data_IF_676242599412
#
_entry.id   IF_676242599412
#
_cell.length_a   1.000
_cell.length_b   1.000
_cell.length_c   1.000
_cell.angle_alpha   90.00
_cell.angle_beta   90.00
_cell.angle_gamma   90.00
#
_symmetry.space_group_name_H-M   'P 1'
#
loop_
_entity.id
_entity.type
_entity.pdbx_description
1 polymer ?
#
# COMPACT_ATOMS: atom_id res chain seq x y z
N UNK A 1 -13.84 -46.42 25.60
CA UNK A 1 -12.48 -46.22 24.57
C UNK A 1 -12.92 -46.09 23.91
N UNK A 2 -13.53 -44.55 23.29
CA UNK A 2 -13.73 -43.91 22.40
C UNK A 2 -12.18 -43.44 21.79
N UNK A 3 -11.69 -43.60 20.22
CA UNK A 3 -10.92 -43.48 19.21
C UNK A 3 -9.71 -42.41 19.54
N UNK A 4 -8.81 -42.58 19.58
CA UNK A 4 -7.76 -41.43 19.97
C UNK A 4 -7.79 -40.74 18.23
N UNK A 5 -8.37 -41.83 17.40
CA UNK A 5 -7.80 -41.75 15.58
C UNK A 5 -8.75 -39.99 15.35
N UNK A 6 -9.81 -39.62 16.25
CA UNK A 6 -10.45 -38.24 15.90
C UNK A 6 -9.72 -37.10 16.27
N UNK A 7 -8.69 -36.98 17.67
CA UNK A 7 -7.57 -35.90 18.00
C UNK A 7 -6.95 -36.07 17.10
N UNK A 8 -5.86 -36.38 16.15
CA UNK A 8 -4.58 -36.68 15.47
C UNK A 8 -5.12 -36.30 14.01
N UNK A 9 -6.29 -36.64 13.99
CA UNK A 9 -6.54 -35.56 12.59
C UNK A 9 -6.89 -34.33 12.25
N UNK A 10 -7.58 -34.09 13.65
CA UNK A 10 -7.65 -32.22 14.03
C UNK A 10 -6.45 -31.85 13.76
N UNK A 11 -5.42 -32.21 14.97
CA UNK A 11 -4.18 -31.87 15.17
C UNK A 11 -3.73 -31.81 13.57
N UNK A 12 -3.43 -32.64 12.92
CA UNK A 12 -2.85 -32.85 11.73
C UNK A 12 -3.06 -31.80 11.17
N UNK A 13 -4.45 -31.63 10.49
CA UNK A 13 -5.09 -30.61 10.03
C UNK A 13 -4.89 -29.19 10.49
N UNK A 14 -5.04 -29.02 11.64
CA UNK A 14 -4.52 -27.70 12.23
C UNK A 14 -3.26 -27.33 12.13
N UNK A 15 -2.55 -28.46 11.93
CA UNK A 15 -0.59 -28.13 12.43
C UNK A 15 -0.20 -27.55 11.01
N UNK A 16 -1.12 -28.34 9.88
CA UNK A 16 -0.66 -28.83 8.20
C UNK A 16 -1.34 -27.29 7.97
N UNK A 17 -2.31 -26.48 8.35
CA UNK A 17 -2.81 -25.39 8.27
C UNK A 17 -2.04 -24.10 8.52
N UNK A 18 -1.35 -24.05 10.60
CA UNK A 18 -0.43 -23.30 10.44
C UNK A 18 0.90 -23.30 10.02
N UNK A 19 1.33 -24.75 9.26
CA UNK A 19 2.40 -24.74 8.50
C UNK A 19 2.20 -23.76 7.07
N UNK A 20 0.91 -24.44 6.58
CA UNK A 20 0.83 -23.73 5.26
C UNK A 20 0.93 -21.56 5.51
N UNK A 21 -0.08 -21.56 6.39
CA UNK A 21 -0.06 -20.03 7.07
C UNK A 21 1.09 -19.63 7.27
N UNK A 22 2.53 -20.42 7.84
CA UNK A 22 3.57 -19.84 7.87
C UNK A 22 4.62 -19.80 6.83
N UNK A 23 4.31 -20.91 6.08
CA UNK A 23 5.15 -20.64 4.67
C UNK A 23 4.45 -19.59 4.07
N UNK A 24 3.72 -19.36 3.68
CA UNK A 24 2.57 -18.52 3.01
C UNK A 24 3.63 -17.04 3.66
N UNK A 25 3.05 -17.34 4.38
CA UNK A 25 3.65 -16.18 5.56
C UNK A 25 5.50 -15.49 4.91
N UNK A 26 6.20 -16.23 5.05
CA UNK A 26 7.69 -16.54 4.78
C UNK A 26 7.96 -16.03 3.31
N UNK A 27 7.05 -16.79 2.32
CA UNK A 27 7.36 -16.30 1.00
C UNK A 27 7.28 -14.58 0.74
N UNK A 28 6.01 -14.24 0.79
CA UNK A 28 5.20 -13.22 0.88
C UNK A 28 5.91 -12.04 1.44
N UNK A 29 6.33 -12.74 3.13
CA UNK A 29 7.31 -11.37 3.65
C UNK A 29 8.68 -11.66 3.37
N UNK A 30 9.17 -12.10 2.36
CA UNK A 30 10.36 -12.17 1.77
C UNK A 30 10.49 -11.41 0.70
N UNK A 31 9.68 -11.13 -0.50
CA UNK A 31 9.63 -10.14 -1.42
C UNK A 31 9.23 -8.92 -0.77
N UNK A 32 8.36 -8.30 0.41
CA UNK A 32 8.12 -7.31 0.59
C UNK A 32 8.93 -6.85 1.64
N UNK A 33 9.96 -8.20 2.68
CA UNK A 33 10.93 -8.04 2.99
C UNK A 33 12.32 -7.31 1.96
N UNK A 34 12.55 -7.52 1.07
CA UNK A 34 13.16 -7.07 -0.18
C UNK A 34 13.34 -5.90 -0.30
N UNK A 35 11.74 -5.66 -0.39
CA UNK A 35 11.54 -4.28 -0.75
C UNK A 35 11.85 -3.40 0.58
N UNK A 36 11.15 -3.67 1.29
CA UNK A 36 11.75 -3.08 2.64
C UNK A 36 13.01 -2.77 3.25
N UNK A 37 14.07 -3.90 2.83
CA UNK A 37 15.70 -4.36 3.21
C UNK A 37 16.45 -2.81 2.06
N UNK A 38 15.77 -3.19 0.92
CA UNK A 38 16.48 -1.70 0.13
C UNK A 38 16.14 -0.62 0.93
N UNK A 39 14.95 -0.17 0.67
CA UNK A 39 14.41 0.82 2.04
C UNK A 39 15.16 1.51 2.99
N UNK A 40 15.80 0.26 3.94
CA UNK A 40 16.40 0.39 5.35
C UNK A 40 17.62 0.47 4.87
N UNK A 41 18.18 -0.14 4.25
CA UNK A 41 20.12 -0.05 3.77
C UNK A 41 20.38 1.08 3.24
N UNK A 42 19.73 1.78 2.94
CA UNK A 42 20.02 3.13 2.01
C UNK A 42 19.64 4.46 2.91
N UNK A 43 18.67 4.65 3.92
CA UNK A 43 18.38 5.24 5.20
C UNK A 43 20.16 5.72 5.70
N UNK A 44 20.92 4.39 5.88
CA UNK A 44 22.21 4.36 6.82
C UNK A 44 23.47 4.93 5.68
N UNK A 45 23.18 5.00 4.59
CA UNK A 45 24.34 5.46 3.87
C UNK A 45 24.59 6.62 3.34
N UNK A 46 23.28 7.79 4.31
CA UNK A 46 23.39 9.25 3.67
C UNK A 46 24.36 9.83 4.39
N UNK A 47 25.90 9.70 4.85
CA UNK A 47 26.93 10.57 5.31
C UNK A 47 28.33 9.96 5.14
N UNK A 48 29.21 10.37 3.87
CA UNK A 48 30.01 10.50 3.61
C UNK A 48 29.89 10.70 2.36
N UNK A 49 30.39 11.66 1.18
CA UNK A 49 31.23 11.82 0.20
C UNK A 49 31.22 13.20 0.41
N UNK A 50 32.52 13.78 0.74
CA UNK A 50 33.51 14.81 0.25
C UNK A 50 34.81 15.13 1.16
N UNK A 51 35.99 14.57 1.40
CA UNK A 51 37.25 15.55 0.92
C UNK A 51 38.32 14.73 0.81
N UNK A 52 39.48 15.22 0.08
CA UNK A 52 40.59 14.24 -0.07
C UNK A 52 41.71 13.95 1.10
N UNK A 53 42.49 13.23 0.66
CA UNK A 53 44.04 12.72 0.95
C UNK A 53 44.80 12.67 2.54
N UNK A 54 45.35 12.04 2.20
CA UNK A 54 46.98 12.11 3.38
C UNK A 54 46.57 10.66 4.67
N UNK A 55 47.38 9.85 5.04
CA UNK A 55 48.48 9.53 5.95
C UNK A 55 48.17 9.42 7.41
N UNK A 56 48.09 7.77 7.61
CA UNK A 56 48.38 7.62 8.80
C UNK A 56 48.52 8.19 10.30
N UNK A 57 47.76 7.44 11.28
CA UNK A 57 48.30 6.42 12.36
C UNK A 57 47.45 6.12 13.53
N UNK A 58 47.88 5.16 14.09
CA UNK A 58 46.95 4.40 15.31
C UNK A 58 46.85 5.45 16.60
N UNK A 59 45.70 5.39 17.01
CA UNK A 59 45.27 4.99 18.27
C UNK A 59 43.98 4.66 18.75
N UNK A 60 43.76 4.01 20.19
CA UNK A 60 42.91 3.43 21.26
C UNK A 60 41.60 4.84 21.37
N UNK A 61 40.55 4.19 22.02
CA UNK A 61 39.85 4.57 23.32
C UNK A 61 38.63 5.50 23.58
N UNK A 62 37.50 4.96 23.72
CA UNK A 62 36.25 5.10 24.86
C UNK A 62 35.77 6.26 24.37
N UNK A 63 33.99 6.45 24.62
CA UNK A 63 33.22 6.53 25.15
C UNK A 63 32.92 7.99 25.04
N UNK A 64 31.89 8.04 24.42
CA UNK A 64 30.17 8.74 25.04
C UNK A 64 28.93 8.74 24.01
N UNK A 65 28.00 9.11 25.01
CA UNK A 65 26.15 8.87 24.38
C UNK A 65 26.51 10.74 23.78
N UNK A 66 25.50 10.44 22.62
CA UNK A 66 24.63 10.71 22.30
C UNK A 66 23.38 10.49 21.56
N UNK A 67 22.44 9.74 22.46
CA UNK A 67 20.84 9.57 21.80
C UNK A 67 20.68 11.07 21.42
N UNK A 68 20.62 10.89 19.90
CA UNK A 68 19.65 11.83 19.03
C UNK A 68 18.44 10.72 18.22
N UNK A 69 16.98 10.88 18.73
CA UNK A 69 16.06 10.28 18.49
C UNK A 69 16.04 10.73 16.34
N UNK A 70 16.50 9.95 15.53
CA UNK A 70 16.54 9.96 14.11
C UNK A 70 15.25 8.51 14.01
N UNK A 71 13.72 9.14 14.04
CA UNK A 71 12.49 8.35 13.88
C UNK A 71 13.01 7.47 12.42
N UNK A 72 13.63 7.34 11.96
CA UNK A 72 13.80 6.65 10.84
C UNK A 72 12.31 5.83 10.11
N UNK A 73 11.97 6.18 9.51
CA UNK A 73 10.30 5.46 9.21
C UNK A 73 10.37 4.59 8.62
N UNK A 74 10.35 3.44 9.95
CA UNK A 74 10.39 2.13 9.60
C UNK A 74 8.88 1.70 8.77
N UNK A 75 8.87 1.23 7.64
CA UNK A 75 8.20 0.55 6.82
C UNK A 75 7.56 -0.67 7.37
N UNK A 76 7.07 -0.81 8.24
CA UNK A 76 5.94 -1.77 8.77
C UNK A 76 5.84 -2.56 7.63
N UNK A 77 5.59 -3.94 6.83
CA UNK A 77 4.59 -5.06 6.62
C UNK A 77 3.99 -5.27 7.82
N UNK A 78 2.89 -5.44 8.65
CA UNK A 78 2.37 -5.95 9.47
C UNK A 78 1.56 -6.97 9.17
N UNK A 79 0.58 -7.03 8.26
CA UNK A 79 -0.39 -8.71 7.99
C UNK A 79 -1.01 -7.93 6.43
N UNK A 80 -1.05 -9.51 6.09
CA UNK A 80 -1.25 -9.51 4.93
C UNK A 80 -2.73 -10.53 4.82
N UNK A 81 -3.92 -10.09 4.07
CA UNK A 81 -5.14 -10.85 4.97
C UNK A 81 -5.57 -11.03 3.55
N UNK A 82 -5.69 -12.24 3.41
CA UNK A 82 -6.22 -12.69 1.72
C UNK A 82 -7.69 -13.51 2.46
N UNK A 83 -8.66 -12.40 1.59
CA UNK A 83 -10.20 -12.41 2.01
C UNK A 83 -10.68 -13.08 1.02
N UNK A 84 -10.76 -14.35 0.95
CA UNK A 84 -11.79 -14.97 -0.19
C UNK A 84 -12.99 -16.09 0.77
N UNK A 85 -13.68 -15.15 1.75
CA UNK A 85 -14.82 -15.98 2.27
C UNK A 85 -15.62 -14.34 2.48
N UNK A 86 -16.83 -14.35 2.91
CA UNK A 86 -17.05 -13.12 3.74
C UNK A 86 -17.18 -12.50 4.68
N UNK A 87 -16.80 -13.82 5.41
CA UNK A 87 -15.98 -13.59 6.99
C UNK A 87 -14.31 -13.00 7.28
N UNK A 88 -13.95 -13.16 6.32
CA UNK A 88 -12.38 -12.70 6.17
C UNK A 88 -12.39 -11.63 5.23
N UNK A 89 -13.40 -11.05 4.81
CA UNK A 89 -13.79 -9.73 3.95
C UNK A 89 -13.90 -8.46 5.30
N UNK A 90 -14.96 -9.36 5.98
CA UNK A 90 -15.07 -8.61 7.02
C UNK A 90 -14.58 -8.37 8.18
N UNK A 91 -13.15 -9.45 8.60
CA UNK A 91 -12.08 -9.37 9.08
C UNK A 91 -11.28 -8.11 9.04
N UNK A 92 -10.89 -8.33 7.57
CA UNK A 92 -10.06 -7.38 6.67
C UNK A 92 -10.93 -6.00 6.58
N UNK A 93 -11.96 -5.69 6.77
CA UNK A 93 -12.39 -4.31 6.70
C UNK A 93 -12.55 -3.61 7.98
N UNK A 94 -12.34 -4.59 9.04
CA UNK A 94 -11.93 -4.28 10.55
C UNK A 94 -10.55 -4.26 10.95
N UNK A 95 -10.10 -4.84 10.62
CA UNK A 95 -8.52 -5.08 10.65
C UNK A 95 -7.73 -3.33 9.60
N UNK A 96 -8.35 -3.45 8.90
CA UNK A 96 -8.13 -1.75 7.77
C UNK A 96 -8.69 -0.35 8.97
N UNK A 97 -10.05 -0.53 9.54
CA UNK A 97 -10.82 0.24 9.92
C UNK A 97 -10.09 0.58 11.39
N UNK A 98 -9.07 -0.66 12.00
CA UNK A 98 -8.13 0.05 13.69
C UNK A 98 -6.67 0.62 13.34
N UNK A 99 -6.81 0.60 11.76
CA UNK A 99 -5.14 1.07 11.36
C UNK A 99 -5.34 1.97 10.17
N UNK A 100 -6.31 2.71 9.92
CA UNK A 100 -6.41 4.00 9.21
C UNK A 100 -6.68 5.79 10.09
N UNK A 101 -5.08 5.50 10.32
CA UNK A 101 -5.23 7.02 10.94
C UNK A 101 -5.52 7.83 10.30
N UNK A 102 -5.51 8.09 8.60
CA UNK A 102 -5.12 9.27 7.88
C UNK A 102 -6.31 9.36 6.92
N UNK A 103 -7.46 8.36 6.69
CA UNK A 103 -8.49 7.81 5.51
C UNK A 103 -7.81 7.77 4.60
N UNK A 104 -6.52 6.87 4.28
CA UNK A 104 -5.77 6.94 3.24
C UNK A 104 -5.68 5.59 2.32
N UNK A 105 -6.01 5.24 1.66
CA UNK A 105 -5.87 3.64 1.58
C UNK A 105 -5.06 3.29 0.06
N UNK A 106 -4.43 2.68 -0.23
CA UNK A 106 -3.98 2.22 -1.76
C UNK A 106 -4.77 1.42 -1.97
N UNK A 107 -4.71 1.42 -3.27
CA UNK A 107 -5.85 1.03 -3.94
C UNK A 107 -5.22 0.14 -5.51
N UNK A 108 -5.79 -1.10 -5.73
CA UNK A 108 -5.26 -1.07 -6.75
C UNK A 108 -6.58 -2.84 -7.37
N UNK A 109 -6.84 -3.16 -8.53
CA UNK A 109 -7.54 -4.21 -9.23
C UNK A 109 -6.66 -5.17 -9.85
N UNK A 110 -7.10 -6.15 -9.93
CA UNK A 110 -6.53 -7.12 -11.06
C UNK A 110 -8.02 -8.19 -11.46
N UNK A 111 -7.85 -8.62 -12.59
CA UNK A 111 -8.87 -9.35 -13.49
C UNK A 111 -8.09 -9.92 -14.76
N UNK A 112 -8.77 -11.33 -14.96
CA UNK A 112 -8.38 -12.06 -16.34
C UNK A 112 -9.03 -11.40 -17.43
N UNK A 113 -8.10 -11.51 -18.42
CA UNK A 113 -8.19 -10.71 -19.76
C UNK A 113 -9.02 -9.21 -19.58
N UNK A 114 -10.88 -9.32 -19.94
CA UNK A 114 -11.25 -8.85 -20.41
C UNK A 114 -12.59 -8.69 -19.27
N UNK A 115 -12.31 -9.95 -18.39
CA UNK A 115 -13.44 -10.26 -17.40
C UNK A 115 -13.86 -9.61 -16.53
N UNK A 116 -14.76 -9.24 -15.34
CA UNK A 116 -14.93 -8.77 -14.01
C UNK A 116 -13.56 -9.08 -13.62
N UNK A 117 -13.68 -7.85 -12.01
CA UNK A 117 -12.35 -7.66 -11.15
C UNK A 117 -12.86 -9.02 -10.27
N UNK A 118 -11.63 -9.72 -10.31
CA UNK A 118 -11.22 -10.87 -9.55
C UNK A 118 -10.49 -10.57 -8.60
N UNK A 119 -9.84 -9.59 -7.66
CA UNK A 119 -9.03 -9.23 -6.98
C UNK A 119 -9.11 -7.80 -6.70
N UNK A 120 -9.48 -7.55 -5.78
CA UNK A 120 -9.68 -5.96 -4.97
C UNK A 120 -8.35 -5.55 -4.08
N UNK A 121 -7.60 -5.10 -4.11
CA UNK A 121 -5.73 -4.73 -2.79
C UNK A 121 -6.66 -3.21 -2.17
N UNK A 122 -6.49 -3.54 -0.77
CA UNK A 122 -6.62 -2.16 -0.06
C UNK A 122 -5.37 -2.12 0.63
N UNK A 123 -4.61 -1.30 0.86
CA UNK A 123 -3.59 -0.68 1.48
C UNK A 123 -3.67 0.29 2.99
N UNK A 124 -3.31 -0.03 4.29
CA UNK A 124 -2.81 1.36 4.91
C UNK A 124 -1.45 1.13 4.91
N UNK A 125 -1.18 2.69 4.72
CA UNK A 125 0.32 3.08 5.06
C UNK A 125 1.00 2.22 6.94
N UNK A 126 0.41 1.55 7.38
CA UNK A 126 0.69 1.49 8.52
C UNK A 126 1.36 -0.06 8.10
N UNK A 127 0.39 -0.60 7.03
CA UNK A 127 1.39 -2.14 6.40
C UNK A 127 0.42 -3.23 6.69
N UNK A 128 -0.97 -2.95 7.00
CA UNK A 128 -2.35 -3.98 6.95
C UNK A 128 -2.94 -3.87 5.87
N UNK A 129 -2.68 -5.33 4.87
CA UNK A 129 -2.74 -5.20 3.10
C UNK A 129 -3.80 -6.45 3.13
N UNK A 130 -4.96 -6.10 1.97
CA UNK A 130 -5.96 -7.20 2.29
C UNK A 130 -6.57 -7.36 0.79
N UNK A 131 -6.46 -8.73 0.51
CA UNK A 131 -6.19 -8.93 -0.42
C UNK A 131 -8.07 -9.53 -1.21
N UNK A 132 -8.92 -8.41 -1.48
CA UNK A 132 -10.16 -9.51 -1.86
C UNK A 132 -10.45 -9.87 -3.01
N UNK A 133 -10.49 -11.67 -2.51
CA UNK A 133 -11.09 -12.43 -3.82
C UNK A 133 -12.67 -12.23 -4.32
N UNK A 134 -13.18 -11.00 -5.06
CA UNK A 134 -14.37 -10.78 -5.37
C UNK A 134 -15.11 -11.33 -6.39
N UNK A 135 -13.83 -11.86 -7.13
CA UNK A 135 -14.43 -12.84 -7.98
C UNK A 135 -14.87 -14.27 -7.44
N UNK A 136 -14.28 -14.71 -7.02
CA UNK A 136 -14.30 -16.13 -5.94
C UNK A 136 -15.73 -16.45 -5.48
N UNK A 137 -15.78 -14.88 -4.73
CA UNK A 137 -16.95 -14.49 -3.94
C UNK A 137 -18.52 -14.44 -4.54
N UNK A 138 -17.78 -13.97 -5.76
CA UNK A 138 -19.64 -13.26 -6.74
C UNK A 138 -19.83 -12.20 -6.49
N UNK A 139 -19.52 -11.23 -5.15
CA UNK A 139 -20.27 -10.03 -5.07
C UNK A 139 -19.34 -9.09 -4.06
N UNK A 140 -19.61 -8.05 -3.98
CA UNK A 140 -18.26 -7.05 -2.93
C UNK A 140 -19.64 -7.41 -1.55
N UNK A 141 -18.97 -7.48 -0.29
CA UNK A 141 -19.61 -7.41 0.97
C UNK A 141 -20.04 -6.35 1.44
N UNK A 142 -21.13 -6.25 2.12
CA UNK A 142 -21.31 -4.84 2.73
C UNK A 142 -20.55 -3.88 3.75
N UNK A 143 -20.24 -4.30 4.43
CA UNK A 143 -18.60 -3.29 5.10
C UNK A 143 -18.05 -3.01 3.97
N UNK A 144 -17.20 -3.94 2.81
CA UNK A 144 -16.38 -3.58 2.31
C UNK A 144 -17.32 -2.57 1.03
N UNK A 145 -18.15 -2.83 0.66
CA UNK A 145 -19.10 -1.89 -0.29
C UNK A 145 -19.06 -0.33 0.72
N UNK A 146 -19.03 -0.23 1.79
CA UNK A 146 -19.17 0.96 2.75
C UNK A 146 -17.91 1.82 2.43
N UNK A 147 -17.03 0.66 3.15
CA UNK A 147 -15.73 1.55 3.00
C UNK A 147 -15.48 2.07 1.33
N UNK A 148 -15.60 1.60 0.39
CA UNK A 148 -15.57 1.83 -0.92
C UNK A 148 -16.59 3.28 -1.43
N UNK A 149 -17.09 3.05 -1.30
CA UNK A 149 -18.30 4.34 -0.67
C UNK A 149 -17.98 5.45 -0.04
N UNK A 150 -17.25 5.14 1.12
CA UNK A 150 -16.70 6.41 1.48
C UNK A 150 -16.48 7.65 0.94
N UNK A 151 -16.33 8.97 1.07
CA UNK A 151 -16.04 9.95 0.80
C UNK A 151 -15.16 10.47 1.53
N UNK A 152 -14.98 9.87 2.35
CA UNK A 152 -13.56 9.85 3.54
C UNK A 152 -12.45 9.45 3.48
N UNK A 153 -12.47 8.38 2.74
CA UNK A 153 -11.54 8.06 2.56
C UNK A 153 -10.98 7.88 1.27
N UNK A 154 -9.57 8.41 0.94
CA UNK A 154 -9.06 8.10 -0.43
C UNK A 154 -8.29 7.01 -0.79
N UNK A 155 -8.20 6.25 -2.23
CA UNK A 155 -8.38 5.35 -2.78
C UNK A 155 -6.96 5.63 -3.80
N UNK A 156 -5.60 5.62 -3.31
CA UNK A 156 -4.63 5.86 -4.00
C UNK A 156 -3.99 5.08 -4.75
N UNK A 157 -3.59 5.07 -6.38
CA UNK A 157 -2.69 4.63 -7.19
C UNK A 157 -2.60 4.86 -8.37
N UNK A 158 -2.41 4.32 -9.56
CA UNK A 158 -2.18 3.97 -10.54
C UNK A 158 -3.26 3.76 -11.20
N UNK A 159 -4.39 5.39 -12.11
CA UNK A 159 -4.97 4.68 -12.77
C UNK A 159 -6.51 4.05 -11.91
N UNK A 160 -6.42 4.67 -10.78
CA UNK A 160 -7.26 4.30 -9.68
C UNK A 160 -8.62 4.47 -10.11
N UNK A 161 -9.21 5.49 -10.80
CA UNK A 161 -9.98 5.93 -11.53
C UNK A 161 -10.56 4.64 -12.30
N UNK A 162 -9.69 4.62 -13.14
CA UNK A 162 -10.35 3.27 -13.56
C UNK A 162 -10.82 1.94 -13.18
N UNK A 163 -10.32 1.91 -12.40
CA UNK A 163 -10.14 0.48 -11.40
C UNK A 163 -11.37 0.51 -10.60
N UNK A 164 -11.93 1.78 -9.94
CA UNK A 164 -13.04 1.98 -9.16
C UNK A 164 -13.92 2.02 -10.15
N UNK A 165 -14.04 2.76 -11.24
CA UNK A 165 -14.76 2.74 -12.58
C UNK A 165 -15.46 1.23 -12.70
N UNK A 166 -14.58 0.11 -13.00
CA UNK A 166 -14.33 -1.36 -13.69
C UNK A 166 -14.98 -2.02 -12.28
N UNK A 167 -15.16 -1.69 -10.79
CA UNK A 167 -15.97 -2.32 -9.79
C UNK A 167 -17.06 -1.73 -10.09
N UNK A 168 -17.42 -0.72 -10.23
CA UNK A 168 -18.89 0.04 -10.41
C UNK A 168 -19.34 -0.66 -11.85
N UNK A 169 -18.86 -0.92 -12.73
CA UNK A 169 -19.26 -1.48 -14.15
C UNK A 169 -19.70 -3.17 -13.65
N UNK A 170 -18.96 -3.78 -12.99
CA UNK A 170 -18.60 -5.13 -13.10
C UNK A 170 -19.66 -5.61 -11.53
N UNK A 171 -20.02 -4.73 -10.91
CA UNK A 171 -20.42 -5.32 -9.35
C UNK A 171 -21.59 -4.12 -8.55
N UNK A 172 -21.50 -2.89 -9.28
CA UNK A 172 -22.80 -2.04 -9.17
C UNK A 172 -22.17 -1.17 -7.69
N UNK A 173 -20.96 -1.33 -7.38
CA UNK A 173 -20.82 -1.21 -6.49
C UNK A 173 -20.15 0.13 -6.15
N UNK A 174 -20.70 1.16 -5.70
CA UNK A 174 -19.49 2.97 -5.83
C UNK A 174 -18.69 2.52 -5.57
N UNK A 175 -17.52 3.14 -6.01
CA UNK A 175 -16.11 3.82 -5.17
C UNK A 175 -15.99 4.66 -5.36
N UNK A 176 -15.74 5.80 -4.20
CA UNK A 176 -15.44 6.95 -4.19
C UNK A 176 -13.91 7.57 -3.61
N UNK A 177 -13.59 8.34 -3.90
CA UNK A 177 -12.16 8.92 -3.25
C UNK A 177 -11.36 8.42 -3.93
N UNK A 178 -11.22 7.87 -5.40
CA UNK A 178 -10.10 7.88 -6.24
C UNK A 178 -9.15 8.80 -6.19
N UNK A 179 -7.87 8.94 -6.37
CA UNK A 179 -6.69 9.53 -6.50
C UNK A 179 -5.62 9.31 -6.97
N UNK A 180 -5.30 9.04 -8.47
CA UNK A 180 -4.53 8.95 -9.37
C UNK A 180 -3.12 9.49 -9.00
N UNK A 181 -2.35 8.87 -8.50
CA UNK A 181 -0.77 9.74 -7.93
C UNK A 181 -0.07 10.30 -9.13
N UNK A 182 -0.58 10.30 -10.39
CA UNK A 182 0.40 11.26 -11.70
C UNK A 182 -0.38 12.47 -11.16
N UNK A 183 -1.79 12.37 -11.57
CA UNK A 183 -2.39 13.56 -11.16
C UNK A 183 -2.33 14.48 -10.12
N UNK A 184 -2.17 13.86 -8.84
CA UNK A 184 -1.45 14.45 -7.77
C UNK A 184 -0.61 14.87 -7.69
N UNK A 185 0.86 14.24 -8.35
CA UNK A 185 2.18 15.02 -8.81
C UNK A 185 2.02 16.09 -9.18
N UNK A 186 1.39 16.16 -10.86
CA UNK A 186 1.02 16.86 -11.27
C UNK A 186 0.52 18.62 -10.76
N UNK A 187 -0.35 18.18 -10.10
CA UNK A 187 -1.09 18.84 -9.27
C UNK A 187 -0.18 19.98 -8.36
N UNK A 188 0.65 19.07 -7.83
CA UNK A 188 1.67 20.09 -6.90
C UNK A 188 3.39 20.57 -8.02
N UNK A 189 3.29 19.99 -9.00
CA UNK A 189 3.88 20.43 -10.06
C UNK A 189 5.11 19.41 -9.32
N UNK A 190 5.29 18.29 -9.00
CA UNK A 190 6.32 18.00 -8.65
C UNK A 190 6.25 16.18 -9.75
N UNK A 191 7.58 15.82 -9.80
CA UNK A 191 8.06 14.61 -10.92
C UNK A 191 7.16 13.75 -11.48
N UNK A 192 6.13 13.53 -12.33
CA UNK A 192 5.03 12.88 -12.40
C UNK A 192 5.52 11.39 -13.47
N UNK A 193 5.56 10.14 -13.11
CA UNK A 193 6.06 9.10 -13.48
C UNK A 193 4.81 8.12 -14.26
N UNK A 194 5.06 7.49 -15.42
CA UNK A 194 3.67 7.22 -15.89
C UNK A 194 3.37 5.74 -15.15
N UNK A 195 4.24 5.35 -14.43
CA UNK A 195 3.68 3.73 -14.01
C UNK A 195 4.05 3.84 -12.41
N UNK A 196 3.70 2.62 -11.64
CA UNK A 196 3.52 2.30 -10.44
C UNK A 196 4.94 2.27 -10.09
N UNK A 197 5.64 1.50 -10.97
CA UNK A 197 7.36 1.12 -10.60
C UNK A 197 8.09 2.79 -10.86
N UNK A 198 7.86 3.26 -11.22
CA UNK A 198 8.75 4.68 -12.01
C UNK A 198 8.45 5.72 -10.46
N UNK A 199 7.21 5.67 -10.00
CA UNK A 199 6.86 6.56 -9.15
C UNK A 199 7.25 5.87 -8.41
N UNK A 200 7.85 4.83 -7.79
CA UNK A 200 8.58 3.72 -6.53
C UNK A 200 9.59 4.48 -6.55
N UNK A 201 10.06 4.59 -8.16
CA UNK A 201 11.94 4.99 -8.47
C UNK A 201 12.03 6.29 -7.93
N UNK A 202 11.23 6.87 -8.12
CA UNK A 202 11.59 8.16 -7.85
C UNK A 202 11.20 8.79 -6.44
N UNK A 203 9.69 8.28 -6.14
CA UNK A 203 9.71 9.05 -4.83
C UNK A 203 10.35 8.04 -3.70
N UNK A 204 10.73 6.91 -3.93
CA UNK A 204 11.40 5.72 -2.79
C UNK A 204 12.97 5.40 -2.87
N UNK A 205 13.31 5.34 -4.13
CA UNK A 205 13.95 4.89 -4.50
C UNK A 205 14.01 3.74 -4.54
N UNK A 206 13.09 3.23 -5.27
CA UNK A 206 13.16 1.43 -5.06
C UNK A 206 12.56 1.13 -6.38
N UNK A 207 13.18 0.00 -7.46
CA UNK A 207 12.99 -0.72 -8.10
C UNK A 207 12.02 -1.79 -7.87
N UNK A 208 10.92 -1.46 -8.97
CA UNK A 208 9.75 -2.91 -8.67
C UNK A 208 9.92 -3.99 -9.44
N UNK A 209 9.91 -5.10 -9.33
CA UNK A 209 10.01 -6.00 -10.36
C UNK A 209 8.84 -5.98 -10.94
N UNK A 210 8.89 -5.90 -12.58
CA UNK A 210 7.52 -6.15 -13.14
C UNK A 210 7.61 -7.45 -13.71
N UNK A 211 7.02 -7.95 -12.82
CA UNK A 211 6.80 -9.46 -13.52
C UNK A 211 5.43 -9.86 -14.45
N UNK A 212 5.69 -9.43 -15.48
CA UNK A 212 4.73 -9.43 -16.53
C UNK A 212 4.05 -10.56 -16.70
N UNK A 213 4.50 -11.56 -16.26
CA UNK A 213 3.78 -13.14 -15.94
C UNK A 213 3.03 -13.43 -14.66
N UNK A 214 3.11 -12.45 -13.79
CA UNK A 214 2.10 -12.39 -12.69
C UNK A 214 0.72 -11.72 -12.81
N UNK A 215 1.33 -10.11 -13.61
CA UNK A 215 0.50 -9.69 -13.52
C UNK A 215 -1.06 -9.82 -15.25
N UNK A 216 0.10 -10.31 -15.70
CA UNK A 216 -1.26 -10.84 -16.75
C UNK A 216 -1.63 -12.99 -16.23
N UNK A 217 -1.21 -13.31 -15.40
CA UNK A 217 -1.53 -14.28 -14.67
C UNK A 217 -3.11 -14.68 -14.49
N UNK A 218 -3.62 -15.95 -14.39
CA UNK A 218 -4.71 -16.34 -13.75
C UNK A 218 -5.25 -15.70 -12.12
N UNK A 219 -6.19 -15.21 -12.47
CA UNK A 219 -6.42 -14.06 -11.01
C UNK A 219 -7.82 -14.49 -10.49
N UNK A 220 -8.64 -15.68 -11.72
CA UNK A 220 -9.78 -16.57 -11.07
C UNK A 220 -9.23 -17.49 -10.69
N UNK A 221 -8.31 -18.02 -10.40
CA UNK A 221 -7.37 -19.31 -9.82
C UNK A 221 -7.78 -19.56 -8.56
N UNK A 222 -8.76 -21.09 -8.19
CA UNK A 222 -9.41 -21.78 -6.76
C UNK A 222 -7.95 -20.84 -5.95
N UNK A 223 -6.68 -21.06 -6.04
CA UNK A 223 -5.97 -20.61 -4.84
C UNK A 223 -4.98 -19.62 -5.70
N UNK A 224 -4.51 -18.74 -5.21
CA UNK A 224 -3.69 -17.74 -5.80
C UNK A 224 -2.17 -18.33 -5.24
N UNK A 225 -1.04 -18.03 -6.84
CA UNK A 225 0.19 -18.04 -6.01
C UNK A 225 1.29 -17.58 -4.79
N UNK A 226 2.31 -17.66 -4.47
CA UNK A 226 2.86 -17.00 -3.29
C UNK A 226 3.39 -15.83 -3.68
N UNK A 227 3.65 -15.64 -5.51
CA UNK A 227 4.17 -14.88 -6.26
C UNK A 227 2.95 -13.56 -6.55
N UNK A 228 2.11 -14.00 -6.55
CA UNK A 228 0.58 -13.15 -7.06
C UNK A 228 0.58 -12.51 -5.74
N UNK A 229 0.45 -13.62 -4.55
CA UNK A 229 0.00 -12.61 -3.54
C UNK A 229 0.92 -11.89 -2.90
N UNK A 230 2.53 -11.77 -3.47
CA UNK A 230 3.13 -10.52 -3.22
C UNK A 230 3.04 -10.10 -4.01
N UNK A 231 3.06 -9.66 -5.62
CA UNK A 231 2.72 -9.10 -6.74
C UNK A 231 1.61 -8.02 -5.76
N UNK A 232 0.30 -8.32 -5.79
CA UNK A 232 -0.54 -7.47 -5.54
C UNK A 232 -0.51 -7.23 -4.05
N UNK A 233 -0.05 -7.40 -2.97
CA UNK A 233 0.15 -6.52 -2.12
C UNK A 233 0.96 -5.79 -2.25
N UNK A 234 2.21 -5.51 -2.74
CA UNK A 234 3.08 -4.81 -3.03
C UNK A 234 2.59 -3.71 -3.72
N UNK A 235 2.08 -3.91 -5.01
CA UNK A 235 1.27 -2.67 -5.42
C UNK A 235 0.22 -2.03 -4.54
N UNK A 236 -0.37 -2.07 -3.93
CA UNK A 236 -1.44 -1.76 -2.86
C UNK A 236 -0.66 -0.32 -2.27
N UNK A 237 0.64 -1.64 -1.35
CA UNK A 237 1.17 -0.66 -0.46
C UNK A 237 2.03 0.25 -0.76
N UNK A 238 2.65 0.11 -2.26
CA UNK A 238 3.81 0.70 -2.73
C UNK A 238 2.75 2.23 -3.00
N UNK A 239 1.86 1.82 -3.55
CA UNK A 239 0.83 3.32 -4.09
C UNK A 239 0.23 4.36 -2.93
N UNK A 240 0.34 3.77 -1.47
CA UNK A 240 0.00 4.61 -0.57
C UNK A 240 1.24 5.08 0.28
N UNK A 241 2.23 4.68 -0.06
CA UNK A 241 3.63 5.07 0.77
C UNK A 241 4.15 6.01 -0.74
N UNK A 242 3.88 5.88 -1.75
CA UNK A 242 4.09 6.51 -2.80
C UNK A 242 3.20 7.87 -2.61
N UNK A 243 1.74 7.94 -2.43
CA UNK A 243 1.01 9.28 -2.13
C UNK A 243 1.66 9.71 -0.70
N UNK A 244 1.98 9.49 0.31
CA UNK A 244 2.15 9.92 1.54
C UNK A 244 4.00 10.37 1.27
N UNK A 245 4.85 9.99 0.59
CA UNK A 245 5.95 10.86 0.04
C UNK A 245 5.71 11.75 -1.11
N UNK A 246 4.70 12.06 -1.78
CA UNK A 246 4.18 13.36 -2.63
C UNK A 246 4.04 14.09 -1.56
N UNK A 247 2.69 13.78 -0.60
CA UNK A 247 2.35 15.01 0.40
C UNK A 247 3.63 15.37 1.16
N UNK A 248 4.22 14.49 1.01
CA UNK A 248 5.84 14.87 2.48
C UNK A 248 6.29 16.04 1.17
N UNK A 249 6.82 15.70 0.17
CA UNK A 249 7.62 16.51 -0.42
C UNK A 249 6.70 17.78 -1.06
N UNK A 250 5.61 17.77 -1.08
CA UNK A 250 4.91 19.10 -1.58
C UNK A 250 4.81 19.90 0.21
N UNK A 251 5.04 19.50 1.11
CA UNK A 251 4.61 19.73 2.78
C UNK A 251 5.90 20.70 2.73
N UNK A 252 7.89 20.01 2.27
CA UNK A 252 8.99 20.29 2.35
C UNK A 252 9.04 21.81 1.49
N UNK A 253 8.14 22.07 0.80
CA UNK A 253 8.28 23.72 -0.17
C UNK A 253 8.11 24.63 0.75
N UNK A 254 7.76 24.85 1.57
CA UNK A 254 7.00 25.61 2.49
C UNK A 254 7.53 25.75 4.25
N UNK A 255 7.55 26.59 4.50
CA UNK A 255 8.32 26.89 5.78
C UNK A 255 7.18 26.62 6.91
N UNK A 256 7.38 26.48 8.18
CA UNK A 256 6.64 26.06 9.42
C UNK A 256 5.21 27.31 9.37
N UNK A 257 5.61 28.74 9.36
CA UNK A 257 4.46 29.55 9.15
C UNK A 257 3.38 29.26 8.19
N UNK A 258 4.36 29.23 6.70
CA UNK A 258 3.33 29.04 5.80
C UNK A 258 2.74 27.40 5.81
N UNK A 259 3.34 26.42 6.32
CA UNK A 259 2.69 25.19 6.67
C UNK A 259 1.09 25.36 7.63
N UNK A 260 1.38 26.53 8.38
CA UNK A 260 0.15 26.67 9.59
C UNK A 260 -1.08 27.36 8.67
N UNK A 261 -0.51 28.32 7.61
CA UNK A 261 -1.33 29.20 7.25
C UNK A 261 -2.14 28.23 6.09
N UNK A 262 -1.60 27.48 5.53
CA UNK A 262 -1.84 26.24 4.40
C UNK A 262 -3.17 25.35 5.10
N UNK A 263 -2.80 24.93 6.49
CA UNK A 263 -4.06 24.29 7.25
C UNK A 263 -4.89 24.86 7.55
N UNK A 264 -4.54 26.14 8.03
CA UNK A 264 -6.08 27.09 8.16
C UNK A 264 -6.54 27.38 7.17
N UNK A 265 -6.04 27.65 5.94
CA UNK A 265 -6.76 27.58 5.08
C UNK A 265 -7.85 26.78 4.14
N UNK A 266 -7.03 25.73 4.92
CA UNK A 266 -7.64 24.43 3.66
C UNK A 266 -8.80 23.78 4.98
N UNK A 267 -8.93 24.30 6.13
CA UNK A 267 -9.97 24.04 7.03
C UNK A 267 -11.31 24.41 6.93
N UNK A 268 -11.07 25.91 6.25
CA UNK A 268 -12.06 26.92 6.02
C UNK A 268 -12.52 26.68 4.30
N UNK A 269 -12.15 25.53 3.59
CA UNK A 269 -12.37 25.01 2.29
C UNK A 269 -13.69 24.34 2.16
N UNK A 270 -14.53 24.95 1.15
CA UNK A 270 -15.54 24.47 0.98
C UNK A 270 -15.54 22.65 0.46
N UNK A 271 -14.70 22.47 0.05
CA UNK A 271 -14.24 21.34 -0.64
C UNK A 271 -13.81 20.25 0.63
N UNK A 272 -14.43 19.31 0.42
CA UNK A 272 -14.37 18.32 1.39
C UNK A 272 -12.73 17.35 1.70
N UNK A 273 -12.33 17.33 0.36
CA UNK A 273 -11.11 16.60 -0.05
C UNK A 273 -10.06 17.48 0.50
N UNK A 274 -10.05 18.36 0.25
CA UNK A 274 -9.26 19.94 1.03
C UNK A 274 -9.04 19.87 1.84
N UNK A 275 -10.40 20.24 2.85
CA UNK A 275 -10.46 20.04 3.81
C UNK A 275 -9.92 19.06 5.22
N UNK A 276 -10.36 17.66 4.63
CA UNK A 276 -9.58 16.45 5.40
C UNK A 276 -8.09 16.21 4.70
N UNK A 277 -7.98 16.13 3.46
CA UNK A 277 -6.35 15.68 3.07
C UNK A 277 -5.64 16.24 2.92
N UNK A 278 -6.08 17.39 2.82
CA UNK A 278 -5.09 19.06 2.15
C UNK A 278 -4.66 18.14 0.85
N UNK A 279 -5.61 17.58 -0.36
CA UNK A 279 -5.50 17.46 -1.79
C UNK A 279 -6.24 18.66 -2.44
N UNK A 280 -5.29 18.82 -3.68
CA UNK A 280 -6.09 19.99 -4.56
C UNK A 280 -7.08 19.57 -4.79
N UNK A 281 -8.35 20.57 -4.92
CA UNK A 281 -9.58 20.99 -5.75
C UNK A 281 -9.32 20.18 -7.36
N UNK A 282 -10.38 19.17 -7.19
CA UNK A 282 -10.12 18.61 -8.85
C UNK A 282 -9.42 17.37 -8.85
N UNK A 283 -9.00 16.73 -7.95
CA UNK A 283 -8.08 15.87 -8.09
C UNK A 283 -8.24 14.20 -7.81
N UNK A 284 -9.69 14.32 -6.84
CA UNK A 284 -10.28 13.43 -6.74
C UNK A 284 -11.35 13.27 -7.39
N UNK A 285 -11.23 11.54 -7.67
CA UNK A 285 -12.74 11.07 -8.98
C UNK A 285 -12.45 11.62 -9.88
N UNK A 286 -11.18 12.18 -10.75
CA UNK A 286 -10.83 12.31 -11.95
C UNK A 286 -10.00 11.52 -12.56
N UNK A 287 -9.86 11.13 -14.30
CA UNK A 287 -9.26 10.46 -14.57
C UNK A 287 -7.65 11.20 -15.41
N UNK A 288 -6.91 10.44 -15.17
CA UNK A 288 -5.43 10.99 -15.64
C UNK A 288 -5.74 11.44 -16.70
N UNK A 289 -5.76 12.80 -17.71
CA UNK A 289 -5.95 13.09 -19.20
C UNK A 289 -4.73 12.62 -19.80
N UNK A 290 -3.49 13.25 -19.65
CA UNK A 290 -2.52 12.41 -20.33
C UNK A 290 -1.89 11.33 -20.67
N UNK A 291 -2.52 10.80 -21.91
CA UNK A 291 -1.28 9.78 -22.58
C UNK A 291 -0.99 10.25 -24.21
#
# INVERSE_FOLDING_TARGET
MVPARNNMFLVCVTVGLVFLASKYRNNVLRSVKHLYKNIKNRDGSKDTDNTAKCDKHDTDNNNNNEDNDNKENKLILDEIILADSPEKCDYAVQRIRCDLSDGVLGFDCEWVKEGPVSLLQLATHNGVVALFRIGKIGYIPPKLKELLASKHILKVGISSFEDGHKIVKDYGCRVNGTVDLRTLAENFNLPSRKSLAAMCLEYLNIEMDKIIEVRCGDWDASTLTDEQVAYAACDALASVIVYHKIMQKEKEKYTLWQRVGIYLYNILSSDINVRIHGVPARTVDTRYKNL
#
